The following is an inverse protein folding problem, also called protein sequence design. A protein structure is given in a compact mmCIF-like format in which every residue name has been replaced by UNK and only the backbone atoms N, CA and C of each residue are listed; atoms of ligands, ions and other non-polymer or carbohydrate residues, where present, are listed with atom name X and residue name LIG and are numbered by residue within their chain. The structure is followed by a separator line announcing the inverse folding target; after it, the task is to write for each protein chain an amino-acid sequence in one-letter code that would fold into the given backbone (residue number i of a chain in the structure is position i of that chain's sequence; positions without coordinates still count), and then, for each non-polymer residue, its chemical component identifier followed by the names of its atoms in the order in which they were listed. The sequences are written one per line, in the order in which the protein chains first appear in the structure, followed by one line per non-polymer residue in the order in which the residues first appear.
data_IF_260212641807
#
_entry.id   IF_260212641807
#
_cell.length_a   1.000
_cell.length_b   1.000
_cell.length_c   1.000
_cell.angle_alpha   90.00
_cell.angle_beta   90.00
_cell.angle_gamma   90.00
#
_symmetry.space_group_name_H-M   'P 1'
#
loop_
_entity.id
_entity.type
_entity.pdbx_description
1 polymer ?
#
# COMPACT_ATOMS: atom_id res chain seq x y z
N UNK A 1 14.31 4.12 -1.48
CA UNK A 1 13.61 3.48 -2.30
C UNK A 1 12.97 2.21 -1.80
N UNK A 2 12.44 2.05 -1.08
CA UNK A 2 12.48 -0.02 -0.07
C UNK A 2 11.31 -0.21 -1.04
N UNK A 3 11.24 -1.45 -1.41
CA UNK A 3 10.49 -2.44 -2.04
C UNK A 3 9.90 -3.48 -1.33
N UNK A 4 8.57 -3.69 -0.95
CA UNK A 4 8.15 -4.79 -0.67
C UNK A 4 6.90 -5.41 -1.10
N UNK A 5 7.01 -7.20 -1.34
CA UNK A 5 6.26 -7.69 -2.19
C UNK A 5 4.82 -8.03 -0.47
N UNK A 6 3.76 -7.98 -1.76
CA UNK A 6 2.37 -7.92 -0.80
C UNK A 6 2.27 -9.55 -0.15
N UNK A 7 1.78 -9.71 0.51
CA UNK A 7 1.36 -10.89 1.36
C UNK A 7 0.79 -12.25 0.49
N UNK A 8 1.15 -12.90 -0.06
CA UNK A 8 -0.16 -14.37 0.05
C UNK A 8 -1.62 -14.64 0.92
N UNK A 9 -1.34 -13.77 1.51
CA UNK A 9 -2.46 -14.20 2.70
C UNK A 9 -3.52 -13.65 2.83
N UNK A 10 -4.38 -13.75 2.73
CA UNK A 10 -6.00 -13.64 2.81
C UNK A 10 -6.06 -12.96 4.39
N UNK A 11 -5.69 -11.83 4.69
CA UNK A 11 -5.75 -11.48 6.00
C UNK A 11 -6.35 -10.00 6.12
N UNK A 12 -6.78 -9.67 6.96
CA UNK A 12 -7.72 -8.23 7.37
C UNK A 12 -6.72 -7.15 7.56
N UNK A 13 -7.16 -6.07 8.01
CA UNK A 13 -7.12 -4.52 8.75
C UNK A 13 -5.13 -4.80 8.97
N UNK A 14 -4.92 -6.06 9.67
CA UNK A 14 -3.66 -5.82 10.66
C UNK A 14 -2.44 -6.31 9.75
N UNK A 15 -3.01 -6.53 8.32
CA UNK A 15 -1.77 -7.68 7.82
C UNK A 15 -0.71 -6.58 7.15
N UNK A 16 -1.04 -4.37 6.87
CA UNK A 16 -0.62 -3.90 6.32
C UNK A 16 0.69 -3.49 6.89
N UNK A 17 0.28 -3.17 8.62
CA UNK A 17 1.57 -2.64 9.24
C UNK A 17 1.99 -3.70 9.64
N UNK A 18 1.44 -5.43 9.54
CA UNK A 18 3.00 -6.55 9.79
C UNK A 18 3.56 -6.29 8.83
N UNK A 19 2.86 -6.43 7.19
CA UNK A 19 3.87 -6.16 6.24
C UNK A 19 4.82 -4.98 6.37
N UNK A 20 4.69 -3.73 6.83
CA UNK A 20 5.86 -2.82 6.84
C UNK A 20 6.91 -2.86 7.93
N UNK A 21 6.39 -3.61 9.48
CA UNK A 21 7.14 -4.20 10.40
C UNK A 21 8.39 -5.02 9.87
N UNK A 22 7.42 -5.97 9.41
CA UNK A 22 8.66 -7.02 9.07
C UNK A 22 9.67 -6.71 7.35
N UNK A 23 8.93 -5.51 7.08
CA UNK A 23 10.09 -4.89 5.77
C UNK A 23 11.32 -4.37 6.57
N UNK A 24 11.10 -4.15 7.86
CA UNK A 24 12.01 -3.07 8.52
C UNK A 24 12.36 -1.67 8.48
N UNK A 25 10.77 -1.40 7.80
CA UNK A 25 10.10 -0.25 7.54
C UNK A 25 10.16 1.03 9.29
N UNK A 26 10.57 1.78 9.01
CA UNK A 26 11.00 2.62 10.16
C UNK A 26 8.90 3.23 10.08
N UNK A 27 8.57 3.89 11.32
CA UNK A 27 7.60 4.56 11.62
C UNK A 27 6.63 5.81 11.08
N UNK A 28 8.19 6.46 10.66
CA UNK A 28 8.26 7.62 9.76
C UNK A 28 8.75 7.11 8.86
N UNK A 29 7.91 7.52 7.42
CA UNK A 29 8.32 7.37 5.98
C UNK A 29 8.70 8.87 5.48
N UNK A 30 8.92 10.12 6.30
CA UNK A 30 8.78 11.75 5.80
C UNK A 30 9.85 11.42 4.94
N UNK A 31 9.89 12.20 3.84
CA UNK A 31 11.21 11.88 2.37
C UNK A 31 11.08 10.79 2.29
N UNK A 32 10.79 9.45 2.07
CA UNK A 32 10.96 8.57 1.84
C UNK A 32 9.78 7.93 0.92
N UNK A 33 10.31 6.81 -0.15
CA UNK A 33 8.95 6.27 -1.14
C UNK A 33 9.25 4.66 -1.37
N UNK A 34 8.28 4.18 -1.26
CA UNK A 34 7.67 2.31 -0.78
C UNK A 34 7.28 2.04 -2.27
N UNK A 35 7.95 1.15 -2.62
CA UNK A 35 6.90 0.25 -3.46
C UNK A 35 6.63 -1.04 -2.96
N UNK A 36 5.09 -1.47 -2.94
CA UNK A 36 4.16 -2.40 -2.84
C UNK A 36 4.03 -3.43 -4.17
N UNK A 37 4.69 -4.77 -3.72
CA UNK A 37 4.80 -5.43 -5.38
C UNK A 37 3.09 -6.56 -5.31
N UNK A 38 2.35 -6.42 -5.96
CA UNK A 38 1.34 -7.49 -5.94
C UNK A 38 1.95 -8.33 -6.44
N UNK A 39 1.54 -9.54 -6.54
CA UNK A 39 1.97 -10.57 -7.02
C UNK A 39 0.63 -11.36 -8.00
N UNK A 40 0.58 -11.68 -9.42
CA UNK A 40 -0.22 -12.61 -10.10
C UNK A 40 -0.68 -13.58 -9.52
N UNK A 41 -1.78 -13.83 -10.13
CA UNK A 41 -3.05 -14.96 -9.41
C UNK A 41 -3.32 -14.99 -7.83
N UNK A 42 -2.86 -13.98 -7.14
CA UNK A 42 -3.28 -13.61 -5.72
C UNK A 42 -4.38 -12.74 -5.53
N UNK A 43 -5.35 -13.46 -4.70
CA UNK A 43 -6.48 -12.79 -4.71
C UNK A 43 -6.32 -11.49 -2.85
N UNK A 44 -5.88 -10.26 -3.08
CA UNK A 44 -6.31 -9.56 -2.35
C UNK A 44 -7.55 -8.55 -2.02
N UNK A 45 -8.00 -8.47 -0.72
CA UNK A 45 -8.82 -7.99 -0.38
C UNK A 45 -8.78 -6.41 -0.56
N UNK A 46 -10.05 -5.86 -0.69
CA UNK A 46 -10.36 -4.68 -0.54
C UNK A 46 -10.05 -3.74 0.60
N UNK A 47 -9.82 -4.62 1.97
CA UNK A 47 -9.62 -4.24 3.08
C UNK A 47 -8.12 -3.84 3.57
N UNK A 48 -7.54 -4.91 2.80
CA UNK A 48 -5.60 -4.84 2.83
C UNK A 48 -5.52 -3.48 1.96
N UNK A 49 -6.14 -3.31 0.63
CA UNK A 49 -5.53 -2.35 -0.12
C UNK A 49 -5.45 -1.00 -0.01
N UNK A 50 -6.92 -0.49 1.13
CA UNK A 50 -7.49 0.19 1.82
C UNK A 50 -6.20 0.81 2.50
N UNK A 51 -6.52 -0.46 3.72
CA UNK A 51 -5.63 -0.35 5.19
C UNK A 51 -4.19 -0.09 4.65
N UNK A 52 -3.63 -0.44 3.59
CA UNK A 52 -2.13 -0.45 3.36
C UNK A 52 -1.65 1.23 2.88
N UNK A 53 -2.67 2.04 2.37
CA UNK A 53 -2.88 3.06 1.61
C UNK A 53 -3.00 4.03 2.98
N UNK A 54 -3.91 3.57 4.17
CA UNK A 54 -3.60 4.61 5.22
C UNK A 54 -2.74 4.57 5.79
N UNK A 55 -2.03 3.29 6.42
CA UNK A 55 -0.92 2.89 6.58
C UNK A 55 0.53 3.51 6.38
N UNK A 56 1.05 3.88 4.82
CA UNK A 56 2.08 3.66 4.24
C UNK A 56 1.78 5.77 4.42
N UNK A 57 0.25 6.00 3.52
CA UNK A 57 0.58 7.33 3.28
C UNK A 57 0.45 8.52 4.98
N UNK A 58 -0.92 7.60 5.41
CA UNK A 58 -1.44 8.44 6.28
C UNK A 58 -0.95 8.45 7.76
N UNK A 59 -0.39 7.05 8.17
CA UNK A 59 0.33 6.81 9.39
C UNK A 59 1.47 7.04 9.45
N UNK A 60 2.64 6.55 8.22
CA UNK A 60 4.06 6.50 8.60
C UNK A 60 4.49 7.95 7.52
N UNK A 61 3.49 8.57 6.66
CA UNK A 61 3.67 10.12 6.04
C UNK A 61 4.33 9.66 5.05
N UNK A 62 4.53 8.72 4.29
CA UNK A 62 5.23 8.04 3.32
C UNK A 62 5.02 9.10 1.76
N UNK A 63 5.84 10.23 1.08
CA UNK A 63 5.81 11.12 0.29
C UNK A 63 5.41 10.73 -0.53
N UNK A 64 5.84 9.18 -1.41
CA UNK A 64 5.31 8.50 -2.47
C UNK A 64 5.09 6.97 -2.04
N UNK A 65 3.62 6.32 -2.56
CA UNK A 65 3.29 5.05 -2.35
C UNK A 65 3.16 4.63 -3.94
N UNK A 66 4.35 3.47 -4.32
CA UNK A 66 3.71 2.75 -5.38
C UNK A 66 3.49 1.44 -5.26
N UNK A 67 1.60 1.00 -6.00
CA UNK A 67 1.57 -0.02 -6.39
C UNK A 67 1.88 -0.77 -7.33
N UNK A 68 2.26 -2.04 -7.71
CA UNK A 68 2.64 -2.60 -8.91
C UNK A 68 2.35 -3.54 -9.07
N UNK A 69 1.60 -4.31 -10.00
CA UNK A 69 0.94 -5.55 -10.33
C UNK A 69 -0.76 -5.59 -9.89
N UNK A 70 -1.27 -4.23 -9.40
CA UNK A 70 -2.65 -4.36 -9.07
C UNK A 70 -4.00 -4.72 -9.70
N UNK A 71 -4.49 -5.10 -9.66
CA UNK A 71 -5.59 -5.64 -10.82
C UNK A 71 -6.44 -4.29 -10.57
N UNK A 72 -6.87 -3.90 -11.97
CA UNK A 72 -7.68 -2.81 -11.92
C UNK A 72 -9.32 -2.50 -10.60
N UNK A 73 -9.90 -3.43 -10.31
CA UNK A 73 -10.36 -3.26 -9.41
C UNK A 73 -9.81 -3.05 -7.68
N UNK A 74 -8.80 -3.26 -7.83
CA UNK A 74 -8.48 -3.14 -6.25
C UNK A 74 -7.35 -1.48 -6.70
N UNK A 75 -7.15 -1.21 -8.03
CA UNK A 75 -6.45 0.21 -8.09
C UNK A 75 -7.57 1.16 -7.92
N UNK A 76 -8.74 0.91 -8.00
CA UNK A 76 -9.82 2.00 -7.88
C UNK A 76 -10.08 2.06 -6.36
N UNK A 77 -9.86 0.69 -5.74
CA UNK A 77 -10.30 1.17 -3.97
C UNK A 77 -8.21 1.98 -3.53
N UNK A 78 -7.90 1.80 -4.48
CA UNK A 78 -6.10 2.47 -3.22
C UNK A 78 -6.60 3.45 -3.85
N UNK A 79 -6.95 4.13 -5.31
CA UNK A 79 -7.14 6.06 -4.92
C UNK A 79 -8.25 6.09 -4.32
N UNK A 80 -9.79 5.54 -4.50
CA UNK A 80 -10.37 6.12 -3.46
C UNK A 80 -9.78 6.21 -2.08
N UNK A 81 -9.01 5.51 -1.35
CA UNK A 81 -9.04 5.45 -0.33
C UNK A 81 -7.84 6.31 -0.29
N UNK A 82 -6.79 7.00 -1.05
CA UNK A 82 -6.21 8.18 -1.27
C UNK A 82 -6.66 9.66 -1.31
N UNK A 83 -7.88 9.56 -2.29
CA UNK A 83 -8.67 10.27 -2.36
C UNK A 83 -9.61 11.15 -1.12
N UNK A 84 -10.28 10.13 -0.68
CA UNK A 84 -10.59 10.44 0.66
C UNK A 84 -9.68 11.05 1.68
N UNK A 85 -8.17 10.98 1.85
CA UNK A 85 -7.40 11.51 2.36
C UNK A 85 -6.70 13.23 1.95
N UNK A 86 -7.16 13.27 0.63
CA UNK A 86 -6.49 14.42 -0.06
C UNK A 86 -4.73 14.15 -0.66
N UNK A 87 -4.57 12.51 -0.64
CA UNK A 87 -3.12 12.48 -1.12
C UNK A 87 -2.69 11.37 -2.20
N UNK A 88 -3.86 11.49 -3.12
CA UNK A 88 -3.93 11.16 -4.44
C UNK A 88 -2.64 11.54 -5.23
N UNK A 89 -2.43 12.70 -5.19
CA UNK A 89 -0.91 12.92 -5.79
C UNK A 89 0.21 12.03 -5.37
N UNK A 90 0.57 11.37 -3.73
CA UNK A 90 1.38 10.92 -3.42
C UNK A 90 1.41 9.11 -3.64
N UNK A 91 0.14 8.83 -4.23
CA UNK A 91 -0.11 7.48 -4.71
C UNK A 91 0.17 7.68 -6.57
N UNK A 92 1.08 6.41 -6.27
CA UNK A 92 1.17 6.01 -8.20
C UNK A 92 0.73 4.43 -8.12
N UNK A 93 0.24 3.79 -9.40
CA UNK A 93 -0.19 2.64 -9.98
C UNK A 93 -0.07 2.32 -11.21
N UNK A 94 0.92 0.65 -10.77
CA UNK A 94 1.78 0.55 -12.33
C UNK A 94 0.95 -0.71 -12.33
N UNK A 95 0.36 -1.25 -13.13
CA UNK A 95 -0.53 -2.02 -13.91
C UNK A 95 0.56 -3.02 -14.46
#
# INVERSE_FOLDING_TARGET
MDTLTAPATIGGRELPRELLESGGLPDDLTGESLTVQFEPGIVYTISFVDELVLEALVRRHCDRLVLQGLSPSLQRVAREAAEDHELSDRLVLQG
#
